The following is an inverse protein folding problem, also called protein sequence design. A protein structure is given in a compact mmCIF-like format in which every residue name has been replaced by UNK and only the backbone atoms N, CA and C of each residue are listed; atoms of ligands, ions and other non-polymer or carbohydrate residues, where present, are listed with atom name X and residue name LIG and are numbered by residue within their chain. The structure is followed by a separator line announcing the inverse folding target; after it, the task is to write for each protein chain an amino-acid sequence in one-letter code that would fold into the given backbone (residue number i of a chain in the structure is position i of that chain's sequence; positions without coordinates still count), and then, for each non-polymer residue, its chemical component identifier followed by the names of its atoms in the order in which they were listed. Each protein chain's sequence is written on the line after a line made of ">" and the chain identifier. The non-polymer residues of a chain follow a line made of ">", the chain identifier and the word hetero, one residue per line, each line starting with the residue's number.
data_IF_946280147211
#
_entry.id   IF_946280147211
#
_cell.length_a   1.000
_cell.length_b   1.000
_cell.length_c   1.000
_cell.angle_alpha   90.00
_cell.angle_beta   90.00
_cell.angle_gamma   90.00
#
_symmetry.space_group_name_H-M   'P 1'
#
loop_
_entity.id
_entity.type
_entity.pdbx_description
1 polymer ?
#
# COMPACT_ATOMS: atom_id res chain seq x y z
N UNK A 1 -11.93 14.44 -2.15
CA UNK A 1 -11.72 13.83 -1.38
C UNK A 1 -12.69 12.65 -0.63
N UNK A 2 -12.43 11.18 -0.87
CA UNK A 2 -14.21 11.18 0.37
C UNK A 2 -13.37 10.67 1.89
N UNK A 3 -13.09 12.09 2.08
CA UNK A 3 -13.23 12.46 3.75
C UNK A 3 -14.12 11.59 4.62
N UNK A 4 -14.30 10.65 5.42
CA UNK A 4 -15.01 10.00 5.61
C UNK A 4 -15.10 8.56 5.24
N UNK A 5 -14.54 7.71 4.22
CA UNK A 5 -14.70 6.43 4.11
C UNK A 5 -13.03 5.82 4.01
N UNK A 6 -12.92 5.58 5.16
CA UNK A 6 -11.41 4.54 5.00
C UNK A 6 -11.63 3.27 4.46
N UNK A 7 -11.32 3.61 3.09
CA UNK A 7 -11.54 2.40 2.06
C UNK A 7 -10.25 1.27 2.37
N UNK A 8 -10.56 0.36 3.04
CA UNK A 8 -9.97 -0.83 3.78
C UNK A 8 -10.03 -1.33 2.13
N UNK A 9 -8.79 -1.50 1.47
CA UNK A 9 -8.71 -1.99 0.33
C UNK A 9 -8.32 -3.22 0.33
N UNK A 10 -8.61 -4.07 -0.63
CA UNK A 10 -7.56 -5.77 -0.59
C UNK A 10 -6.79 -5.44 -1.54
N UNK A 11 -6.51 -4.17 -2.24
CA UNK A 11 -5.41 -4.02 -2.89
C UNK A 11 -3.73 -4.44 -2.28
N UNK A 12 -3.93 -3.30 -1.36
CA UNK A 12 -3.06 -3.48 -0.23
C UNK A 12 -2.06 -5.38 0.07
N UNK A 13 -3.17 -6.06 0.19
CA UNK A 13 -3.11 -7.26 0.48
C UNK A 13 -2.46 -8.21 -0.85
N UNK A 14 -2.78 -7.68 -2.21
CA UNK A 14 -2.60 -8.38 -3.41
C UNK A 14 -1.07 -7.96 -3.90
N UNK A 15 -0.59 -6.63 -3.32
CA UNK A 15 1.11 -6.19 -3.24
C UNK A 15 1.92 -6.82 -2.61
N UNK A 16 1.19 -7.10 -1.44
CA UNK A 16 2.01 -7.38 -0.11
C UNK A 16 2.35 -8.89 -0.80
N UNK A 17 1.04 -9.81 -1.24
CA UNK A 17 1.10 -11.35 -1.47
C UNK A 17 2.19 -11.66 -3.21
N UNK A 18 2.19 -10.30 -3.82
CA UNK A 18 2.89 -10.25 -4.73
C UNK A 18 4.43 -10.45 -4.24
N UNK A 19 4.97 -9.24 -3.54
CA UNK A 19 5.81 -8.82 -3.30
C UNK A 19 6.75 -10.21 -2.21
N UNK A 20 5.57 -10.76 -1.47
CA UNK A 20 6.39 -11.92 -0.81
C UNK A 20 6.58 -13.29 -1.37
N UNK A 21 6.20 -13.31 -2.75
CA UNK A 21 5.96 -14.61 -3.51
C UNK A 21 7.08 -14.30 -4.41
N UNK A 22 7.04 -13.55 -5.42
CA UNK A 22 7.73 -13.28 -6.46
C UNK A 22 8.72 -12.08 -6.25
N UNK A 23 8.90 -11.08 -5.08
CA UNK A 23 10.14 -9.78 -4.62
C UNK A 23 9.51 -8.81 -5.50
N UNK A 24 10.91 -8.17 -5.08
CA UNK A 24 10.85 -6.65 -4.94
C UNK A 24 10.72 -5.74 -6.26
N UNK A 25 10.80 -6.72 -7.59
CA UNK A 25 10.65 -6.23 -8.84
C UNK A 25 9.21 -6.14 -9.18
N UNK A 26 8.40 -7.17 -8.95
CA UNK A 26 6.88 -7.72 -9.34
C UNK A 26 5.94 -6.51 -8.13
N UNK A 27 6.30 -6.51 -6.95
CA UNK A 27 5.45 -5.93 -5.96
C UNK A 27 5.52 -5.23 -6.20
N UNK A 28 6.61 -4.05 -6.68
CA UNK A 28 6.55 -2.70 -7.36
C UNK A 28 5.93 -2.42 -8.40
N UNK A 29 5.97 -2.90 -9.33
CA UNK A 29 5.61 -3.16 -10.45
C UNK A 29 3.50 -3.13 -10.30
N UNK A 30 3.39 -4.26 -9.64
CA UNK A 30 1.47 -4.37 -9.45
C UNK A 30 1.26 -3.84 -8.76
N UNK A 31 2.03 -3.20 -7.45
CA UNK A 31 2.09 -2.28 -6.04
C UNK A 31 1.24 -0.66 -7.42
N UNK A 32 2.53 -0.21 -7.82
CA UNK A 32 2.44 1.20 -8.37
C UNK A 32 1.27 0.98 -9.42
N UNK A 33 0.98 -0.04 -10.52
CA UNK A 33 -0.17 -0.27 -11.29
C UNK A 33 -1.21 0.18 -11.17
N UNK A 34 -1.70 -0.73 -10.07
CA UNK A 34 -2.80 -1.40 -9.27
C UNK A 34 -3.20 -0.22 -8.41
N UNK A 35 -2.16 0.84 -7.78
CA UNK A 35 -2.57 2.17 -6.94
C UNK A 35 -2.90 2.65 -8.36
N UNK A 36 -2.38 3.07 -8.89
CA UNK A 36 -2.85 4.17 -10.27
C UNK A 36 -4.66 4.04 -10.67
N UNK A 37 -4.40 2.38 -11.30
CA UNK A 37 -5.61 2.19 -12.30
C UNK A 37 -6.86 2.47 -10.75
N UNK A 38 -6.65 2.21 -9.37
CA UNK A 38 -7.84 2.36 -8.57
C UNK A 38 -7.90 3.81 -8.43
N UNK A 39 -6.90 4.38 -8.29
CA UNK A 39 -7.61 6.01 -8.34
C UNK A 39 -8.33 6.70 -9.72
N UNK A 40 -7.62 6.19 -10.42
CA UNK A 40 -8.38 6.51 -11.62
C UNK A 40 -9.82 6.06 -11.53
N UNK A 41 -10.12 4.72 -11.77
CA UNK A 41 -11.33 3.98 -11.36
C UNK A 41 -11.89 4.64 -10.17
N UNK A 42 -11.70 4.86 -9.02
CA UNK A 42 -12.18 5.98 -7.80
C UNK A 42 -12.65 7.21 -8.30
N UNK A 43 -12.33 7.88 -9.32
CA UNK A 43 -12.70 8.80 -9.79
C UNK A 43 -11.63 10.03 -8.84
N UNK A 44 -10.32 9.80 -8.25
CA UNK A 44 -9.30 10.62 -8.21
C UNK A 44 -7.96 10.30 -8.90
N UNK A 45 -8.03 10.61 -9.95
CA UNK A 45 -6.88 10.63 -10.87
C UNK A 45 -6.16 11.85 -10.84
N UNK A 46 -5.98 13.26 -10.16
CA UNK A 46 -4.94 13.83 -9.67
C UNK A 46 -4.32 12.90 -8.60
N UNK A 47 -4.29 11.75 -7.70
CA UNK A 47 -3.64 11.35 -7.22
C UNK A 47 -2.93 10.13 -7.86
N UNK A 48 -3.76 9.83 -8.91
CA UNK A 48 -2.86 8.69 -9.55
C UNK A 48 -1.87 8.28 -9.29
N UNK A 49 -0.86 9.39 -10.09
CA UNK A 49 0.28 9.45 -10.23
C UNK A 49 1.21 9.61 -8.50
N UNK A 50 0.62 9.49 -7.86
CA UNK A 50 1.41 9.70 -6.33
C UNK A 50 1.09 8.03 -5.31
N UNK A 51 -0.03 7.64 -5.96
CA UNK A 51 -0.23 5.98 -5.40
C UNK A 51 0.23 5.42 -6.27
N UNK A 52 0.48 5.47 -7.83
CA UNK A 52 1.40 4.74 -8.45
C UNK A 52 3.26 4.55 -7.73
N UNK A 53 3.30 6.08 -7.19
CA UNK A 53 5.17 5.95 -6.81
C UNK A 53 4.92 5.18 -4.80
N UNK A 54 3.98 5.66 -4.18
CA UNK A 54 3.82 5.07 -3.18
C UNK A 54 3.77 3.49 -3.01
N UNK A 55 2.69 3.09 -3.36
CA UNK A 55 2.69 1.66 -4.17
C UNK A 55 3.75 0.63 -4.71
N UNK A 56 4.28 1.37 -5.64
CA UNK A 56 5.31 1.02 -6.29
C UNK A 56 6.24 1.15 -5.08
N UNK A 57 6.74 1.72 -4.22
CA UNK A 57 7.66 2.02 -3.12
C UNK A 57 7.10 0.73 -2.03
N UNK A 58 6.11 0.58 -1.81
CA UNK A 58 5.69 -0.30 -0.49
C UNK A 58 6.06 -1.73 -1.21
N UNK A 59 5.40 -1.76 -2.67
CA UNK A 59 5.81 -3.22 -3.29
C UNK A 59 6.52 -3.71 -3.61
N UNK A 60 7.81 -2.95 -3.53
CA UNK A 60 9.14 -2.60 -3.55
C UNK A 60 10.19 -3.09 -2.46
N UNK A 61 9.48 -2.50 -1.48
CA UNK A 61 10.03 -2.28 0.21
C UNK A 61 9.51 -4.16 0.73
N UNK A 62 8.28 -4.42 0.84
CA UNK A 62 7.79 -5.23 1.12
C UNK A 62 8.23 -6.69 0.43
N UNK A 63 8.73 -6.72 -0.72
CA UNK A 63 9.84 -7.61 -1.42
C UNK A 63 11.00 -8.10 -1.41
N UNK A 64 12.42 -6.91 -0.66
CA UNK A 64 13.20 -7.44 -0.14
C UNK A 64 13.56 -8.23 1.00
N UNK A 65 14.57 -9.12 0.66
CA UNK A 65 15.23 -10.38 1.07
C UNK A 65 16.13 -10.21 2.35
N UNK A 66 15.84 -10.76 3.39
CA UNK A 66 16.38 -10.85 4.35
C UNK A 66 15.46 -11.04 5.92
N UNK A 67 15.25 -9.40 6.11
CA UNK A 67 14.65 -9.30 8.04
C UNK A 67 13.32 -9.15 7.46
N UNK A 68 12.03 -10.11 6.65
CA UNK A 68 10.76 -9.76 6.58
C UNK A 68 10.00 -9.09 7.15
N UNK A 69 9.96 -9.39 8.45
CA UNK A 69 9.21 -8.66 9.45
C UNK A 69 9.75 -6.85 9.37
N UNK A 70 10.58 -6.87 9.21
CA UNK A 70 11.37 -5.44 9.13
C UNK A 70 10.93 -4.71 7.71
N UNK A 71 11.36 -5.58 6.89
CA UNK A 71 10.60 -4.94 5.47
C UNK A 71 9.09 -4.65 5.27
N UNK A 72 8.36 -5.65 6.02
CA UNK A 72 6.96 -5.53 5.91
C UNK A 72 6.15 -3.92 6.88
N UNK A 73 7.16 -4.07 7.80
CA UNK A 73 6.78 -3.10 8.59
C UNK A 73 7.12 -1.65 7.99
N UNK A 74 8.54 -1.71 7.30
CA UNK A 74 9.00 -0.18 6.80
C UNK A 74 7.91 -0.25 5.24
N UNK A 75 7.33 -1.42 4.46
CA UNK A 75 6.28 -1.47 3.65
C UNK A 75 5.44 -0.60 4.16
N UNK A 76 4.46 -0.74 5.20
CA UNK A 76 3.86 -0.03 5.82
C UNK A 76 3.70 1.35 6.17
N UNK A 77 5.09 2.07 6.54
CA UNK A 77 5.86 3.26 6.58
C UNK A 77 5.87 4.06 5.38
N UNK A 78 6.25 3.83 4.18
CA UNK A 78 6.25 4.25 3.04
C UNK A 78 5.01 4.49 2.23
N UNK A 79 3.71 3.19 2.64
CA UNK A 79 2.28 3.87 2.27
C UNK A 79 1.91 5.11 3.37
N UNK A 80 2.03 4.80 4.72
CA UNK A 80 1.10 5.43 5.32
C UNK A 80 2.43 7.08 5.38
N UNK A 81 3.47 7.36 5.01
CA UNK A 81 4.39 8.55 4.88
C UNK A 81 3.73 9.17 3.71
N UNK A 82 4.03 8.41 2.61
CA UNK A 82 4.02 8.96 1.20
C UNK A 82 2.34 9.48 1.27
N UNK A 83 1.22 8.87 1.47
CA UNK A 83 -0.20 9.37 1.88
C UNK A 83 -0.11 10.91 2.59
N UNK A 84 0.70 10.65 3.66
CA UNK A 84 0.41 11.53 4.70
C UNK A 84 1.30 12.84 4.52
N UNK A 85 2.89 12.70 3.70
CA UNK A 85 2.98 13.66 2.71
C UNK A 85 2.53 14.33 1.68
N UNK A 86 1.83 13.71 0.84
CA UNK A 86 1.24 14.35 -0.22
C UNK A 86 0.18 15.08 0.20
N UNK A 87 -0.71 14.69 1.19
CA UNK A 87 -1.77 15.08 2.44
C UNK A 87 -1.40 16.62 2.70
N UNK A 88 -0.38 16.21 3.49
CA UNK A 88 0.02 17.84 4.03
C UNK A 88 0.03 18.80 3.26
N UNK A 89 1.14 18.35 1.92
CA UNK A 89 1.51 19.23 0.91
C UNK A 89 0.49 19.78 0.32
N UNK A 90 -0.49 19.05 -0.31
CA UNK A 90 -1.83 19.72 -0.85
C UNK A 90 -3.00 20.64 0.25
N UNK A 91 -3.52 19.72 1.24
CA UNK A 91 -4.58 20.08 1.99
C UNK A 91 -3.90 20.42 3.35
N UNK A 92 -3.06 20.88 3.51
CA UNK A 92 -2.33 20.88 5.20
C UNK A 92 -2.26 19.75 6.29
N UNK A 93 -1.59 20.05 7.01
CA UNK A 93 -1.16 19.15 8.60
C UNK A 93 -2.59 18.37 8.99
N UNK A 94 -3.96 19.55 9.48
CA UNK A 94 -4.96 19.34 9.85
C UNK A 94 -5.75 17.96 9.28
N UNK A 95 -5.71 18.35 7.37
CA UNK A 95 -6.09 17.04 6.21
C UNK A 95 -5.28 15.77 6.77
N UNK A 96 -4.30 16.05 6.52
CA UNK A 96 -3.34 14.80 6.64
C UNK A 96 -3.42 14.11 7.48
N UNK A 97 -3.51 14.48 8.98
CA UNK A 97 -3.80 14.15 10.38
C UNK A 97 -4.97 12.93 10.57
N UNK A 98 -6.11 13.46 9.48
CA UNK A 98 -7.04 13.11 9.91
C UNK A 98 -7.25 11.82 8.79
N UNK A 99 -6.48 11.72 7.98
CA UNK A 99 -6.67 10.72 6.60
C UNK A 99 -5.63 9.87 7.61
N UNK A 100 -4.85 10.24 8.67
CA UNK A 100 -3.75 8.67 8.66
C UNK A 100 -3.58 7.73 9.21
N UNK A 101 -5.03 7.62 10.65
CA UNK A 101 -5.51 6.63 11.33
C UNK A 101 -6.23 5.78 10.05
N UNK A 102 -6.68 6.53 9.35
CA UNK A 102 -7.42 4.99 8.26
C UNK A 102 -6.46 4.79 6.80
N UNK A 103 -5.59 5.65 6.78
CA UNK A 103 -4.13 4.63 6.04
C UNK A 103 -3.35 3.80 6.85
N UNK A 104 -3.02 3.95 8.41
CA UNK A 104 -2.24 2.99 9.19
C UNK A 104 -3.59 1.85 8.98
N UNK A 105 -4.45 2.43 9.20
CA UNK A 105 -5.75 0.66 9.19
C UNK A 105 -5.53 -0.03 7.86
N UNK A 106 -5.44 0.86 7.13
CA UNK A 106 -5.73 -0.07 5.75
C UNK A 106 -3.78 -0.78 5.17
N UNK A 107 -2.95 0.12 5.32
CA UNK A 107 -1.49 -0.57 5.58
C UNK A 107 -1.25 -2.11 6.06
N UNK A 108 -2.09 -1.87 7.86
CA UNK A 108 -2.18 -3.29 8.52
C UNK A 108 -2.69 -4.25 7.70
N UNK A 109 -3.93 -4.09 7.89
CA UNK A 109 -4.92 -5.16 7.17
C UNK A 109 -4.25 -5.68 6.03
N UNK A 110 -3.83 -4.71 4.44
CA UNK A 110 -3.28 -5.57 3.63
C UNK A 110 -2.08 -6.53 3.95
N UNK A 111 -1.52 -5.88 5.22
CA UNK A 111 -0.01 -6.57 5.53
C UNK A 111 -0.46 -8.22 6.19
N UNK A 112 -1.36 -8.27 6.86
CA UNK A 112 -2.19 -9.32 7.89
C UNK A 112 -2.80 -10.20 6.83
N UNK A 113 -3.38 -9.48 5.49
CA UNK A 113 -4.17 -10.70 4.98
C UNK A 113 -3.11 -11.04 3.73
N UNK A 114 -2.40 -10.22 3.37
CA UNK A 114 -1.28 -10.57 2.33
C UNK A 114 -0.17 -12.23 2.76
N UNK A 115 -0.23 -11.49 4.15
CA UNK A 115 0.28 -12.83 4.56
C UNK A 115 -0.24 -14.20 4.77
N UNK A 116 -1.34 -13.85 5.53
CA UNK A 116 -2.18 -15.24 5.42
C UNK A 116 -2.43 -15.80 4.65
N UNK A 117 -2.86 -14.84 2.54
CA UNK A 117 -2.96 -15.50 1.55
C UNK A 117 -1.67 -16.49 1.27
N UNK A 118 -0.63 -15.92 1.64
CA UNK A 118 0.67 -15.98 1.36
C UNK A 118 0.96 -17.33 2.17
N UNK A 119 0.66 -17.76 3.29
CA UNK A 119 0.67 -19.12 3.92
C UNK A 119 -0.47 -20.04 2.99
N UNK A 120 -1.63 -19.70 2.94
CA UNK A 120 -2.37 -20.39 2.80
C UNK A 120 -2.17 -21.10 0.91
N UNK A 121 -1.62 -20.20 0.32
CA UNK A 121 -1.13 -20.64 -0.95
C UNK A 121 0.19 -21.65 -1.25
N UNK A 122 1.01 -21.21 0.17
CA UNK A 122 1.85 -22.31 -0.20
C UNK A 122 1.81 -23.64 0.71
N UNK A 123 0.46 -24.52 1.16
CA UNK A 123 0.29 -25.45 1.58
C UNK A 123 -0.62 -26.29 0.41
N UNK A 124 -1.22 -25.40 -0.53
CA UNK A 124 -1.65 -26.36 -1.96
C UNK A 124 -0.73 -26.51 -2.68
N UNK A 125 0.65 -27.02 -2.39
CA UNK A 125 1.51 -27.25 -3.31
C UNK A 125 1.92 -29.07 -3.44
#
# INVERSE_FOLDING_TARGET
>A
MPLTKGVVTVLDAGIILTALRFGKAEGAVVGGITGLLFDILSGYPQWAFFSLLIHAGQGYVAGLKGAKTLFLVLSCVVMVGGYFLISWLFYGLGAALADMPGNIIQAIFGVVVGITLERSLSRVK
#
